data_IF_245612523492
#
_entry.id   IF_245612523492
#
_cell.length_a   1.000
_cell.length_b   1.000
_cell.length_c   1.000
_cell.angle_alpha   90.00
_cell.angle_beta   90.00
_cell.angle_gamma   90.00
#
_symmetry.space_group_name_H-M   'P 1'
#
loop_
_entity.id
_entity.type
_entity.pdbx_description
1 polymer ?
#
# COMPACT_ATOMS: atom_id res chain seq x y z
N UNK A 1 -3.68 79.20 -6.62
CA UNK A 1 -3.21 77.87 -5.69
C UNK A 1 -3.64 76.01 -6.19
N UNK A 2 -3.22 75.48 -6.88
CA UNK A 2 -4.07 74.08 -7.28
C UNK A 2 -3.00 72.73 -6.47
N UNK A 3 -3.87 72.31 -5.43
CA UNK A 3 -3.16 71.66 -4.31
C UNK A 3 -3.13 70.09 -5.25
N UNK A 4 -2.26 69.39 -5.22
CA UNK A 4 -2.15 67.81 -6.17
C UNK A 4 -1.96 67.32 -5.18
N UNK A 5 -2.84 66.47 -5.61
CA UNK A 5 -2.56 65.02 -3.96
C UNK A 5 -2.59 64.20 -5.15
N UNK A 6 -1.48 63.36 -4.34
CA UNK A 6 -0.48 62.16 -4.82
C UNK A 6 -1.22 61.24 -3.96
N UNK A 7 -1.90 60.38 -4.93
CA UNK A 7 -2.05 58.99 -4.62
C UNK A 7 -0.83 58.35 -4.34
N UNK A 8 -1.23 57.82 -3.07
CA UNK A 8 -0.34 56.68 -2.76
C UNK A 8 -0.75 55.43 -3.08
N UNK A 9 -0.12 54.40 -4.06
CA UNK A 9 -1.42 53.17 -4.58
C UNK A 9 -0.40 52.26 -3.60
N UNK A 10 -1.47 51.52 -2.42
CA UNK A 10 -0.49 50.21 -1.48
C UNK A 10 -0.92 48.81 -2.79
N UNK A 11 -0.43 48.79 -3.17
CA UNK A 11 0.03 47.29 -3.59
C UNK A 11 0.03 46.11 -2.90
N UNK A 12 -1.01 45.76 -2.73
CA UNK A 12 -0.95 44.65 -1.79
C UNK A 12 -0.67 42.97 -2.34
N UNK A 13 0.49 42.85 -1.84
CA UNK A 13 1.08 41.44 -2.86
C UNK A 13 0.58 40.45 -2.06
N UNK A 14 -0.12 39.82 -2.00
CA UNK A 14 -1.04 38.49 -1.67
C UNK A 14 0.38 37.45 -1.72
N UNK A 15 1.00 37.00 -0.47
CA UNK A 15 1.62 35.77 -0.72
C UNK A 15 0.81 34.37 -0.92
N UNK A 16 0.71 33.77 -1.53
CA UNK A 16 -0.34 32.47 -1.83
C UNK A 16 0.93 31.81 -1.87
N UNK A 17 0.95 31.21 0.08
CA UNK A 17 1.64 30.27 0.21
C UNK A 17 1.03 29.01 -0.13
N UNK A 18 1.48 28.05 -0.79
CA UNK A 18 1.02 27.41 -1.75
C UNK A 18 1.44 25.82 -0.34
N UNK A 19 0.64 25.68 0.59
CA UNK A 19 0.97 24.60 1.51
C UNK A 19 0.97 23.21 0.70
N UNK A 20 1.94 22.54 0.48
CA UNK A 20 2.62 21.37 -0.22
C UNK A 20 2.25 20.47 1.12
N UNK A 21 1.36 19.80 0.86
CA UNK A 21 0.89 18.69 1.42
C UNK A 21 2.14 17.36 1.28
N UNK A 22 2.73 17.07 2.42
CA UNK A 22 4.15 15.98 2.32
C UNK A 22 3.29 14.90 2.19
N UNK A 23 3.53 14.57 0.94
CA UNK A 23 3.33 13.05 0.53
C UNK A 23 3.92 11.63 1.70
N UNK A 24 2.58 11.15 2.29
CA UNK A 24 3.03 10.19 3.28
C UNK A 24 4.19 9.60 2.67
N UNK A 25 5.03 8.89 3.50
CA UNK A 25 6.44 8.79 3.39
C UNK A 25 6.25 6.93 3.38
N UNK A 26 6.25 6.48 1.65
CA UNK A 26 5.67 5.59 1.65
C UNK A 26 6.73 4.09 1.95
N UNK A 27 6.09 3.22 2.67
CA UNK A 27 6.76 2.20 3.63
C UNK A 27 7.53 1.36 2.40
N UNK A 28 9.15 1.26 2.70
CA UNK A 28 9.91 0.67 1.89
C UNK A 28 9.64 -1.01 1.32
N UNK A 29 9.32 -1.51 2.09
CA UNK A 29 8.89 -3.07 2.15
C UNK A 29 7.51 -3.26 1.15
N UNK A 30 6.97 -2.03 0.38
CA UNK A 30 5.75 -2.12 -0.23
C UNK A 30 6.49 -1.75 -2.13
N UNK A 31 5.73 -2.16 -3.15
CA UNK A 31 5.85 -1.94 -4.49
C UNK A 31 4.65 -1.75 -4.57
N UNK A 32 4.59 0.10 -5.55
CA UNK A 32 3.71 0.67 -6.07
C UNK A 32 2.93 1.74 -4.56
N UNK A 33 1.25 2.01 -4.53
CA UNK A 33 1.39 2.85 -4.13
C UNK A 33 0.27 1.78 -2.89
N UNK A 34 0.32 2.20 -1.52
CA UNK A 34 -0.08 1.22 -0.10
C UNK A 34 -0.61 2.21 0.62
N UNK A 35 -1.89 2.31 1.04
CA UNK A 35 -2.04 3.42 2.58
C UNK A 35 -2.86 2.39 3.45
N UNK A 36 -1.87 2.43 4.24
CA UNK A 36 -2.45 2.12 5.94
C UNK A 36 -3.50 3.04 6.28
N UNK A 37 -4.22 1.77 6.25
CA UNK A 37 -6.06 2.54 6.62
C UNK A 37 -6.12 2.58 8.29
N UNK A 38 -5.51 1.28 8.70
CA UNK A 38 -5.36 1.07 10.33
C UNK A 38 -3.97 0.04 10.63
N UNK A 39 -3.15 0.33 11.62
CA UNK A 39 -2.60 -0.69 12.15
C UNK A 39 -2.16 -0.40 13.87
N UNK A 40 -2.18 -1.95 14.07
CA UNK A 40 -2.34 -1.58 15.92
C UNK A 40 -0.52 -1.77 16.09
N UNK A 41 -0.68 -1.13 17.41
CA UNK A 41 0.97 -0.38 17.55
C UNK A 41 1.87 -1.62 17.42
N UNK A 42 1.84 -2.78 17.64
CA UNK A 42 2.50 -4.26 17.24
C UNK A 42 2.58 -4.42 15.38
N UNK A 43 2.22 -4.03 14.95
CA UNK A 43 1.85 -4.47 13.46
C UNK A 43 1.74 -5.77 12.65
N UNK A 44 0.70 -6.07 14.19
CA UNK A 44 -0.01 -7.62 13.96
C UNK A 44 -1.45 -7.29 13.51
N UNK A 45 -1.88 -6.45 13.20
CA UNK A 45 -3.47 -6.18 12.60
C UNK A 45 -3.01 -5.19 12.15
N UNK A 46 -3.56 -5.13 10.46
CA UNK A 46 -3.14 -4.16 9.83
C UNK A 46 -4.73 -4.55 9.18
N UNK A 47 -5.24 -2.94 8.70
CA UNK A 47 -5.99 -3.22 7.14
C UNK A 47 -4.47 -2.20 6.03
N UNK A 48 -4.75 -2.49 5.15
CA UNK A 48 -3.80 -2.07 4.02
C UNK A 48 -4.63 -1.61 2.68
N UNK A 49 -4.96 -0.74 1.82
CA UNK A 49 -5.36 -0.66 0.72
C UNK A 49 -4.65 -0.71 -0.61
N UNK A 50 -4.11 -1.57 -1.52
CA UNK A 50 -3.14 -1.68 -2.36
C UNK A 50 -3.65 -0.80 -3.18
N UNK A 51 -3.05 0.07 -4.59
CA UNK A 51 -3.74 0.53 -5.48
C UNK A 51 -3.46 -0.31 -6.29
N UNK A 52 -3.64 -0.96 -7.81
CA UNK A 52 -4.01 -1.50 -8.94
C UNK A 52 -2.42 -1.86 -8.90
N UNK A 53 -1.93 -2.59 -8.68
CA UNK A 53 -0.32 -3.34 -9.04
C UNK A 53 0.32 -3.23 -7.72
N UNK A 54 -0.06 -2.39 -7.04
CA UNK A 54 0.63 -2.37 -5.48
C UNK A 54 1.00 -4.07 -5.25
N UNK A 55 1.93 -3.75 -4.15
CA UNK A 55 2.15 -5.30 -3.80
C UNK A 55 3.14 -4.87 -2.55
N UNK A 56 3.29 -6.25 -1.63
CA UNK A 56 4.66 -6.46 -0.61
C UNK A 56 6.13 -6.50 -1.35
N UNK A 57 7.04 -6.83 -0.91
CA UNK A 57 7.99 -7.27 -1.14
C UNK A 57 8.06 -8.61 -0.31
N UNK A 58 8.40 -10.09 -1.01
CA UNK A 58 8.89 -11.34 -0.52
C UNK A 58 8.79 -11.01 1.07
N UNK A 59 8.69 -11.75 1.76
CA UNK A 59 8.63 -11.97 3.14
C UNK A 59 8.05 -13.31 4.20
N UNK A 60 8.48 -13.17 5.45
CA UNK A 60 8.00 -14.30 5.96
C UNK A 60 7.34 -13.72 7.24
N UNK A 61 7.05 -14.20 7.81
CA UNK A 61 5.78 -14.29 9.40
C UNK A 61 6.38 -15.93 9.95
N UNK A 62 6.93 -15.50 10.90
CA UNK A 62 7.50 -16.49 11.88
C UNK A 62 6.70 -17.37 12.26
N UNK A 63 5.26 -16.82 13.02
CA UNK A 63 4.09 -17.48 13.24
C UNK A 63 3.18 -17.93 12.22
N UNK A 64 3.02 -17.29 10.75
CA UNK A 64 2.22 -16.83 9.38
C UNK A 64 1.46 -15.96 9.61
N UNK A 65 0.48 -16.00 8.84
CA UNK A 65 -0.23 -14.41 8.28
C UNK A 65 -1.61 -15.40 7.50
N UNK A 66 -2.68 -14.43 8.42
CA UNK A 66 -3.87 -14.69 7.56
C UNK A 66 -4.13 -13.42 6.73
N UNK A 67 -4.74 -13.73 5.25
CA UNK A 67 -5.01 -11.91 4.35
C UNK A 67 -6.36 -12.61 4.24
N UNK A 68 -7.24 -11.64 4.85
CA UNK A 68 -8.74 -11.66 4.40
C UNK A 68 -9.17 -10.21 3.05
N UNK A 69 -8.96 -11.06 1.49
CA UNK A 69 -9.58 -9.56 0.90
C UNK A 69 -11.26 -8.59 1.67
N UNK A 70 -11.48 -7.48 1.91
CA UNK A 70 -12.39 -6.86 2.23
C UNK A 70 -13.06 -6.10 0.49
N UNK A 71 -12.24 -5.83 0.30
CA UNK A 71 -12.77 -5.23 -0.72
C UNK A 71 -11.60 -5.59 -2.17
N UNK A 72 -12.34 -5.28 -3.38
CA UNK A 72 -11.78 -5.30 -4.77
C UNK A 72 -11.12 -6.73 -5.01
N UNK A 73 -9.70 -6.66 -5.69
CA UNK A 73 -9.46 -8.38 -6.42
C UNK A 73 -7.83 -8.28 -5.51
N UNK A 74 -7.48 -8.91 -4.55
CA UNK A 74 -6.49 -9.24 -3.81
C UNK A 74 -5.38 -10.50 -4.82
N UNK A 75 -4.29 -10.52 -4.97
CA UNK A 75 -3.34 -11.57 -5.22
C UNK A 75 -2.49 -11.90 -3.87
N UNK A 76 -1.71 -13.48 -4.10
CA UNK A 76 -0.97 -13.51 -3.46
C UNK A 76 0.15 -14.58 -3.52
N UNK A 77 1.22 -15.00 -3.56
CA UNK A 77 1.84 -16.38 -3.65
C UNK A 77 2.63 -16.65 -2.73
N UNK A 78 2.82 -18.21 -2.80
CA UNK A 78 3.54 -18.82 -1.93
C UNK A 78 4.46 -19.27 -2.67
N UNK A 79 6.11 -19.05 -2.16
CA UNK A 79 7.50 -19.26 -2.64
C UNK A 79 7.26 -20.89 -3.77
N UNK A 80 7.11 -20.47 -4.67
CA UNK A 80 7.54 -21.95 -5.49
C UNK A 80 5.88 -22.55 -6.21
N UNK A 81 5.25 -21.88 -5.12
CA UNK A 81 3.56 -22.23 -5.54
C UNK A 81 3.26 -21.03 -6.65
N UNK A 82 1.88 -21.48 -7.49
CA UNK A 82 1.52 -20.48 -8.31
C UNK A 82 0.83 -18.86 -7.66
N UNK A 83 0.67 -17.43 -8.78
CA UNK A 83 -0.01 -16.82 -8.54
C UNK A 83 -1.31 -17.36 -8.02
N UNK A 84 -2.27 -16.59 -6.96
CA UNK A 84 -3.89 -16.58 -6.51
C UNK A 84 -4.11 -15.44 -6.31
N UNK A 85 -5.62 -15.67 -6.75
CA UNK A 85 -6.37 -14.18 -6.76
C UNK A 85 -7.25 -14.94 -6.20
N UNK A 86 -7.75 -13.94 -5.10
CA UNK A 86 -8.90 -13.77 -4.38
C UNK A 86 -9.74 -12.59 -4.18
N UNK A 87 -11.08 -13.22 -4.43
CA UNK A 87 -12.25 -11.78 -4.19
C UNK A 87 -12.40 -11.38 -2.97
N UNK A 88 -13.44 -10.54 -2.70
CA UNK A 88 -13.79 -9.62 -1.74
C UNK A 88 -14.86 -11.00 -0.88
N UNK A 89 -14.68 -11.14 0.62
CA UNK A 89 -14.61 -11.95 1.40
C UNK A 89 -13.91 -13.14 1.51
N UNK A 90 -12.97 -13.55 0.95
CA UNK A 90 -11.91 -14.61 0.49
C UNK A 90 -10.50 -14.40 1.75
N UNK A 91 -10.60 -15.45 1.76
CA UNK A 91 -9.21 -15.84 3.13
C UNK A 91 -8.25 -16.51 2.52
N UNK A 92 -6.94 -16.38 2.26
CA UNK A 92 -5.80 -17.22 2.52
C UNK A 92 -5.06 -17.16 4.24
N UNK A 93 -4.57 -18.49 4.13
CA UNK A 93 -3.34 -18.69 5.53
C UNK A 93 -1.82 -18.97 4.55
N UNK A 94 -0.84 -18.36 5.00
CA UNK A 94 0.22 -18.20 4.33
C UNK A 94 1.28 -18.60 5.73
N UNK A 95 1.39 -20.25 5.34
CA UNK A 95 2.03 -20.66 6.71
C UNK A 95 3.36 -20.45 7.51
N UNK A 96 3.28 -20.54 8.70
CA UNK A 96 4.78 -20.38 9.68
C UNK A 96 6.03 -20.73 8.88
N UNK A 97 7.19 -19.76 8.42
CA UNK A 97 8.25 -19.42 8.02
C UNK A 97 8.30 -20.12 6.58
N UNK A 98 7.20 -19.18 5.44
CA UNK A 98 7.70 -19.75 4.40
C UNK A 98 7.05 -18.05 3.76
N UNK A 99 8.35 -18.13 2.68
CA UNK A 99 8.14 -16.70 1.85
C UNK A 99 7.15 -16.82 0.70
N UNK A 100 6.57 -15.47 1.29
CA UNK A 100 5.41 -15.21 0.10
C UNK A 100 4.98 -13.21 0.33
N UNK A 101 4.51 -12.87 -1.24
CA UNK A 101 3.99 -11.71 -1.35
C UNK A 101 2.59 -11.75 -1.55
N UNK A 102 1.88 -10.53 -0.85
CA UNK A 102 0.45 -10.24 -1.19
C UNK A 102 0.24 -8.84 -1.77
N UNK A 103 -1.10 -8.19 -2.34
CA UNK A 103 -1.00 -7.57 -3.18
C UNK A 103 -2.48 -7.39 -3.96
N UNK A 104 -2.68 -6.25 -4.73
CA UNK A 104 -3.63 -6.56 -5.91
C UNK A 104 -3.88 -6.58 -6.91
N UNK A 105 -4.24 -7.22 -7.69
CA UNK A 105 -4.37 -7.51 -8.68
C UNK A 105 -4.00 -6.21 -9.63
N UNK A 106 -3.48 -6.09 -10.85
CA UNK A 106 -2.55 -5.23 -12.06
C UNK A 106 -3.40 -4.11 -12.29
N UNK A 107 -4.93 -4.59 -12.66
CA UNK A 107 -5.84 -3.64 -12.82
C UNK A 107 -7.13 -3.04 -11.85
N UNK A 108 -6.96 -3.61 -10.85
CA UNK A 108 -7.72 -3.30 -9.74
C UNK A 108 -7.29 -3.49 -8.76
N UNK A 109 -7.20 -2.55 -7.27
CA UNK A 109 -7.34 -2.35 -6.07
C UNK A 109 -7.62 -3.02 -5.17
N UNK A 110 -7.22 -3.27 -4.37
CA UNK A 110 -8.34 -3.86 -3.41
C UNK A 110 -7.94 -3.77 -1.88
N UNK A 111 -8.51 -3.73 -1.11
CA UNK A 111 -8.38 -3.69 0.73
C UNK A 111 -8.09 -4.85 1.64
N UNK A 112 -7.48 -4.81 1.90
CA UNK A 112 -6.90 -6.07 2.77
C UNK A 112 -6.68 -5.99 4.33
N UNK A 113 -7.52 -6.93 4.66
CA UNK A 113 -7.28 -6.93 6.44
C UNK A 113 -6.41 -8.19 6.41
N UNK A 114 -5.54 -7.75 7.41
CA UNK A 114 -3.84 -8.42 7.73
C UNK A 114 -3.74 -8.69 8.99
N UNK A 115 -3.53 -10.32 9.62
CA UNK A 115 -3.17 -10.90 10.96
C UNK A 115 -2.04 -11.37 10.75
N UNK A 116 -0.86 -10.87 11.32
CA UNK A 116 0.10 -11.79 11.26
C UNK A 116 0.50 -11.81 12.72
N UNK A 117 1.20 -13.24 12.51
CA UNK A 117 2.02 -13.44 13.99
C UNK A 117 3.93 -13.56 13.92
N UNK A 118 4.50 -13.43 15.31
CA UNK A 118 5.94 -13.16 15.36
C UNK A 118 6.41 -11.99 14.51
N UNK A 119 7.40 -12.27 14.49
CA UNK A 119 8.25 -11.68 14.16
C UNK A 119 8.01 -11.89 12.25
N UNK A 120 8.38 -10.32 11.31
CA UNK A 120 8.46 -10.47 9.90
C UNK A 120 10.23 -10.46 9.35
N UNK A 121 10.04 -11.13 8.39
CA UNK A 121 11.50 -11.31 7.74
C UNK A 121 11.00 -10.33 6.23
N UNK A 122 11.56 -9.26 5.72
CA UNK A 122 11.79 -9.17 4.37
C UNK A 122 12.67 -9.42 3.58
N UNK A 123 12.62 -9.57 2.25
CA UNK A 123 13.69 -10.23 1.37
C UNK A 123 12.89 -9.54 -0.07
N UNK A 124 13.62 -10.18 -0.73
CA UNK A 124 13.70 -9.18 -2.54
C UNK A 124 12.56 -8.33 -2.70
N UNK A 125 12.10 -7.83 -3.78
CA UNK A 125 11.18 -7.54 -4.49
C UNK A 125 10.59 -8.08 -4.91
N UNK A 126 9.24 -8.28 -5.51
CA UNK A 126 8.93 -9.57 -6.28
C UNK A 126 8.76 -8.95 -7.53
N UNK A 127 9.54 -9.38 -8.76
CA UNK A 127 9.56 -8.88 -10.20
C UNK A 127 8.30 -8.95 -10.91
N UNK A 128 8.33 -7.89 -11.77
CA UNK A 128 7.08 -8.01 -12.35
C UNK A 128 6.46 -9.08 -13.50
N UNK A 129 7.75 -9.82 -13.74
CA UNK A 129 7.94 -11.15 -14.24
C UNK A 129 7.18 -12.32 -13.44
N UNK A 130 7.06 -12.35 -12.13
CA UNK A 130 6.68 -13.03 -10.85
C UNK A 130 5.24 -12.35 -10.20
N UNK A 131 4.60 -11.18 -10.68
CA UNK A 131 3.64 -10.54 -10.34
C UNK A 131 2.58 -10.68 -11.45
N UNK A 132 3.08 -10.68 -13.09
CA UNK A 132 2.15 -11.08 -14.17
C UNK A 132 2.23 -12.10 -14.47
N UNK A 133 2.35 -13.21 -13.77
CA UNK A 133 2.21 -14.43 -13.91
C UNK A 133 0.62 -14.89 -13.82
N UNK A 134 -0.09 -15.69 -14.74
CA UNK A 134 -1.60 -15.96 -14.50
C UNK A 134 -2.11 -16.23 -13.74
N UNK A 135 -3.09 -16.04 -12.78
CA UNK A 135 -3.35 -16.33 -11.41
C UNK A 135 -4.60 -17.55 -11.71
N UNK A 136 -4.43 -17.79 -10.78
CA UNK A 136 -5.68 -19.12 -10.44
C UNK A 136 -6.73 -18.80 -9.50
N UNK A 137 -7.53 -19.50 -9.58
CA UNK A 137 -8.47 -19.41 -7.93
C UNK A 137 -8.93 -19.89 -7.61
#
# INVERSE_FOLDING_TARGET
MRRKWLGIGFVCVIFLASSQAQQPKQNPNFQGTVITVTENSQGTIAHYRFEPGARTKWHIHEKGQIILVEEGVGRYQVKGGPVMELHAGETTYCPPGVPHWHGAAPDQGGTQFNVSRGGITWLEEVTDKEFSAPAKH
#
